data_IF_076009929072
#
_entry.id   IF_076009929072
#
_cell.length_a   1.000
_cell.length_b   1.000
_cell.length_c   1.000
_cell.angle_alpha   90.00
_cell.angle_beta   90.00
_cell.angle_gamma   90.00
#
_symmetry.space_group_name_H-M   'P 1'
#
loop_
_entity.id
_entity.type
_entity.pdbx_description
1 polymer ?
#
# COMPACT_ATOMS: atom_id res chain seq x y z
N UNK A 1 -44.69 5.01 19.62
CA UNK A 1 -44.37 4.38 18.51
C UNK A 1 -43.94 5.30 17.40
N UNK A 2 -42.53 5.14 17.28
CA UNK A 2 -41.31 5.70 16.11
C UNK A 2 -40.42 5.82 16.75
N UNK A 3 -39.22 5.18 16.33
CA UNK A 3 -37.95 5.25 16.56
C UNK A 3 -37.89 5.00 15.15
N UNK A 4 -36.50 5.74 14.18
CA UNK A 4 -35.79 6.09 12.84
C UNK A 4 -35.71 7.02 12.02
N UNK A 5 -34.79 7.76 12.91
CA UNK A 5 -33.91 8.61 12.32
C UNK A 5 -33.06 9.26 12.73
N UNK A 6 -32.02 8.65 13.29
CA UNK A 6 -30.43 9.00 14.25
C UNK A 6 -29.55 7.71 13.81
N UNK A 7 -29.35 6.89 12.78
CA UNK A 7 -28.61 6.61 11.50
C UNK A 7 -27.81 7.13 10.45
N UNK A 8 -28.30 8.10 9.71
CA UNK A 8 -28.30 8.72 9.08
C UNK A 8 -27.40 9.85 9.15
N UNK A 9 -27.73 10.44 10.42
CA UNK A 9 -27.02 11.59 11.01
C UNK A 9 -25.88 11.26 11.30
N UNK A 10 -25.43 10.60 12.27
CA UNK A 10 -24.36 10.20 12.29
C UNK A 10 -23.29 10.00 12.01
N UNK A 11 -23.71 8.67 10.61
CA UNK A 11 -22.78 8.43 9.79
C UNK A 11 -21.96 9.64 8.40
N UNK A 12 -22.82 11.01 8.62
CA UNK A 12 -22.38 11.91 8.04
C UNK A 12 -21.85 12.55 8.62
N UNK A 13 -21.90 12.77 10.35
CA UNK A 13 -20.79 13.40 11.15
C UNK A 13 -18.92 12.77 11.09
N UNK A 14 -19.36 11.18 11.35
CA UNK A 14 -18.11 10.44 11.46
C UNK A 14 -17.52 10.48 10.42
N UNK A 15 -18.33 10.64 8.61
CA UNK A 15 -17.37 10.44 7.76
C UNK A 15 -17.22 12.14 7.57
N UNK A 16 -17.77 13.31 8.18
CA UNK A 16 -17.03 14.64 7.73
C UNK A 16 -15.77 14.68 9.20
N UNK A 17 -16.23 14.17 10.06
CA UNK A 17 -14.81 14.01 11.36
C UNK A 17 -13.34 13.06 10.92
N UNK A 18 -13.68 12.04 10.21
CA UNK A 18 -13.17 11.31 9.60
C UNK A 18 -12.34 12.38 8.33
N UNK A 19 -12.73 12.78 7.55
CA UNK A 19 -12.35 13.21 6.22
C UNK A 19 -11.85 14.94 7.01
N UNK A 20 -12.41 15.31 8.09
CA UNK A 20 -11.33 16.43 8.94
C UNK A 20 -10.00 15.96 9.29
N UNK A 21 -9.10 15.94 8.60
CA UNK A 21 -7.64 16.11 8.77
C UNK A 21 -6.99 17.02 8.42
N UNK A 22 -6.37 17.87 9.71
CA UNK A 22 -6.41 19.57 9.66
C UNK A 22 -5.49 19.91 8.55
N UNK A 23 -4.76 20.06 7.36
CA UNK A 23 -4.39 20.51 6.45
C UNK A 23 -4.18 20.35 5.21
N UNK A 24 -4.09 21.28 4.12
CA UNK A 24 -4.29 21.31 3.14
C UNK A 24 -3.43 20.28 2.17
N UNK A 25 -2.24 20.16 2.15
CA UNK A 25 -1.26 19.38 1.63
C UNK A 25 -1.81 17.47 1.92
N UNK A 26 -3.08 17.34 3.15
CA UNK A 26 -2.97 16.51 3.12
C UNK A 26 -4.13 16.04 1.93
N UNK A 27 -4.99 16.90 1.15
CA UNK A 27 -5.77 16.85 0.32
C UNK A 27 -5.30 17.14 -0.97
N UNK A 28 -4.21 17.79 -1.25
CA UNK A 28 -3.46 17.98 -2.43
C UNK A 28 -2.47 16.29 -2.91
N UNK A 29 -2.59 16.21 -1.91
CA UNK A 29 -1.60 14.57 -2.01
C UNK A 29 -2.79 13.34 -2.24
N UNK A 30 -4.00 12.94 -1.50
CA UNK A 30 -4.86 12.21 -1.73
C UNK A 30 -5.74 12.72 -3.45
N UNK A 31 -5.73 13.84 -3.61
CA UNK A 31 -6.01 14.41 -5.23
C UNK A 31 -5.41 14.09 -6.23
N UNK A 32 -3.85 14.18 -6.03
CA UNK A 32 -2.95 13.97 -6.60
C UNK A 32 -3.02 12.47 -6.80
N UNK A 33 -2.84 11.86 -5.73
CA UNK A 33 -2.88 10.27 -6.34
C UNK A 33 -4.18 9.41 -6.93
N UNK A 34 -5.30 10.15 -6.52
CA UNK A 34 -6.19 9.51 -7.15
C UNK A 34 -6.41 10.39 -8.49
N UNK A 35 -5.61 11.12 -8.78
CA UNK A 35 -5.90 11.67 -10.60
C UNK A 35 -4.78 10.62 -11.13
N UNK A 36 -3.51 10.17 -10.44
CA UNK A 36 -2.69 9.20 -10.64
C UNK A 36 -3.46 7.82 -10.89
N UNK A 37 -3.80 7.64 -9.80
CA UNK A 37 -4.85 6.14 -10.46
C UNK A 37 -5.93 5.87 -11.49
N UNK A 38 -6.48 7.20 -11.62
CA UNK A 38 -7.07 7.12 -12.79
C UNK A 38 -6.86 7.30 -14.00
N UNK A 39 -5.67 7.96 -14.72
CA UNK A 39 -4.83 7.91 -15.63
C UNK A 39 -4.07 6.63 -16.09
N UNK A 40 -3.60 5.79 -14.74
CA UNK A 40 -3.44 4.66 -15.27
C UNK A 40 -4.40 3.48 -15.06
N UNK A 41 -5.73 3.88 -14.64
CA UNK A 41 -6.74 3.08 -15.26
C UNK A 41 -7.21 3.10 -16.72
N UNK A 42 -7.61 4.45 -17.12
CA UNK A 42 -7.35 4.50 -18.72
C UNK A 42 -6.36 4.12 -19.16
N UNK A 43 -5.50 4.28 -18.93
CA UNK A 43 -3.98 3.96 -19.84
C UNK A 43 -3.91 2.12 -20.18
N UNK A 44 -4.35 1.46 -18.79
CA UNK A 44 -4.78 0.08 -18.83
C UNK A 44 -5.72 -0.49 -19.48
N UNK A 45 -7.31 0.14 -19.42
CA UNK A 45 -7.81 0.22 -20.56
C UNK A 45 -8.02 0.40 -21.88
N UNK A 46 -7.34 0.97 -21.79
CA UNK A 46 -6.87 1.36 -23.77
C UNK A 46 -6.14 0.03 -24.04
N UNK A 47 -4.69 -0.12 -23.88
CA UNK A 47 -3.89 -1.42 -23.45
C UNK A 47 -4.70 -2.75 -23.79
N UNK A 48 -5.15 -2.99 -22.78
CA UNK A 48 -6.53 -4.03 -22.49
C UNK A 48 -7.58 -4.43 -23.68
N UNK A 49 -7.83 -3.35 -24.25
CA UNK A 49 -8.75 -3.21 -25.44
C UNK A 49 -8.24 -3.61 -26.79
N UNK A 50 -6.91 -3.72 -27.02
CA UNK A 50 -6.46 -4.29 -28.26
C UNK A 50 -6.23 -5.55 -28.44
N UNK A 51 -6.18 -6.47 -26.81
CA UNK A 51 -5.72 -7.71 -27.03
C UNK A 51 -7.29 -8.66 -27.13
N UNK A 52 -8.61 -7.61 -26.94
CA UNK A 52 -9.87 -8.24 -26.86
C UNK A 52 -9.61 -8.14 -28.81
N UNK A 53 -8.94 -7.51 -29.53
CA UNK A 53 -9.59 -7.86 -31.17
C UNK A 53 -8.84 -8.84 -31.26
N UNK A 54 -7.82 -9.66 -30.75
CA UNK A 54 -6.77 -10.67 -31.62
C UNK A 54 -6.76 -12.06 -30.94
N UNK A 55 -7.78 -11.89 -29.29
CA UNK A 55 -7.93 -13.57 -29.18
C UNK A 55 -9.10 -13.63 -27.70
N UNK A 56 -9.57 -14.53 -28.27
CA UNK A 56 -10.89 -14.93 -27.49
C UNK A 56 -11.03 -15.74 -26.30
N UNK A 57 -9.94 -14.73 -25.33
CA UNK A 57 -9.38 -15.57 -24.49
C UNK A 57 -9.39 -13.83 -23.19
N UNK A 58 -10.63 -13.99 -22.28
CA UNK A 58 -11.25 -13.28 -21.64
C UNK A 58 -10.79 -11.56 -21.95
N UNK A 59 -11.71 -10.75 -22.32
CA UNK A 59 -11.87 -9.56 -22.68
C UNK A 59 -11.36 -8.59 -21.32
N UNK A 60 -11.58 -9.12 -20.09
CA UNK A 60 -11.40 -8.32 -18.68
C UNK A 60 -10.20 -8.36 -17.81
N UNK A 61 -9.42 -9.51 -18.46
CA UNK A 61 -8.71 -10.13 -17.15
C UNK A 61 -7.58 -8.60 -16.46
N UNK A 62 -6.63 -8.20 -17.68
CA UNK A 62 -5.93 -7.05 -17.25
C UNK A 62 -6.56 -5.97 -16.70
N UNK A 63 -7.85 -4.93 -17.17
CA UNK A 63 -8.20 -4.09 -16.56
C UNK A 63 -8.63 -4.37 -15.49
N UNK A 64 -9.66 -5.78 -15.11
CA UNK A 64 -10.19 -5.93 -14.16
C UNK A 64 -9.66 -6.43 -12.81
N UNK A 65 -7.88 -7.00 -12.80
CA UNK A 65 -7.28 -7.26 -11.88
C UNK A 65 -6.69 -6.06 -11.45
N UNK A 66 -6.62 -4.75 -12.78
CA UNK A 66 -6.02 -3.50 -12.09
C UNK A 66 -6.89 -2.86 -11.19
N UNK A 67 -8.39 -2.98 -11.83
CA UNK A 67 -9.64 -2.36 -11.22
C UNK A 67 -9.91 -2.55 -10.05
N UNK A 68 -9.73 -3.93 -9.73
CA UNK A 68 -9.98 -5.07 -8.44
C UNK A 68 -8.62 -4.59 -7.30
N UNK A 69 -6.97 -4.30 -7.64
CA UNK A 69 -6.31 -3.97 -7.21
C UNK A 69 -6.50 -2.43 -6.77
N UNK A 70 -6.78 -1.54 -7.34
CA UNK A 70 -7.66 0.04 -6.91
C UNK A 70 -8.35 -0.07 -5.93
N UNK A 71 -9.59 -0.80 -6.24
CA UNK A 71 -10.85 -0.91 -5.20
C UNK A 71 -10.02 -1.70 -3.58
N UNK A 72 -9.05 -2.30 -3.97
CA UNK A 72 -8.24 -2.85 -2.51
C UNK A 72 -7.62 -1.87 -1.99
N UNK A 73 -6.86 -1.21 -2.76
CA UNK A 73 -5.20 -0.38 -2.52
C UNK A 73 -5.75 1.10 -2.05
N UNK A 74 -7.37 1.46 -2.46
CA UNK A 74 -8.34 3.39 -2.24
C UNK A 74 -8.07 2.76 -0.75
N UNK A 75 -8.98 2.06 -0.28
CA UNK A 75 -9.36 1.73 1.32
C UNK A 75 -8.26 1.48 2.43
N UNK A 76 -7.13 0.77 1.36
CA UNK A 76 -6.16 0.32 2.17
C UNK A 76 -5.38 1.57 2.61
N UNK A 77 -5.11 2.41 2.01
CA UNK A 77 -4.07 3.27 1.98
C UNK A 77 -5.16 4.29 2.59
N UNK A 78 -6.18 4.42 2.54
CA UNK A 78 -6.91 5.34 3.64
C UNK A 78 -6.89 5.05 5.55
N UNK A 79 -6.79 3.46 5.52
CA UNK A 79 -6.68 2.87 6.62
C UNK A 79 -5.45 2.96 7.21
N UNK A 80 -4.20 2.91 6.36
CA UNK A 80 -2.73 3.14 6.93
C UNK A 80 -2.48 4.48 6.85
N UNK A 81 -3.50 5.83 6.47
CA UNK A 81 -2.90 7.32 6.77
C UNK A 81 -3.51 7.80 7.56
N UNK A 82 -4.61 6.59 8.12
CA UNK A 82 -4.83 6.94 10.04
C UNK A 82 -4.00 6.53 10.93
N UNK A 83 -3.04 5.67 10.55
CA UNK A 83 -2.30 4.98 11.80
C UNK A 83 -1.89 6.17 12.59
N UNK A 84 -1.88 5.89 14.08
CA UNK A 84 -1.00 6.83 14.70
C UNK A 84 0.20 6.51 14.79
N UNK A 85 1.21 7.99 14.85
CA UNK A 85 2.37 7.90 14.33
C UNK A 85 3.27 6.83 15.50
N UNK A 86 2.89 6.72 16.63
CA UNK A 86 3.27 5.84 17.88
C UNK A 86 3.24 4.08 16.85
N UNK A 87 2.10 3.69 16.57
CA UNK A 87 2.49 2.51 15.81
C UNK A 87 3.45 2.29 15.45
N UNK A 88 4.18 2.98 13.82
CA UNK A 88 5.32 2.40 13.08
C UNK A 88 6.68 2.15 14.04
N UNK A 89 7.00 3.19 14.62
CA UNK A 89 7.67 2.20 15.45
C UNK A 89 8.23 1.09 16.30
N UNK A 90 7.27 0.49 16.60
CA UNK A 90 7.10 -0.85 17.25
C UNK A 90 6.68 -1.80 16.27
N UNK A 91 6.03 -1.49 15.19
CA UNK A 91 5.69 -2.67 13.71
C UNK A 91 6.84 -2.46 12.28
N UNK A 92 7.74 -1.28 12.57
CA UNK A 92 8.36 -1.35 11.36
C UNK A 92 9.43 -2.66 11.15
N UNK A 93 10.24 -2.64 12.73
CA UNK A 93 10.90 -3.47 12.61
C UNK A 93 10.54 -5.67 12.17
N UNK A 94 9.55 -5.34 13.00
CA UNK A 94 8.31 -6.33 12.60
C UNK A 94 7.92 -6.81 10.93
N UNK A 95 7.66 -5.81 10.59
CA UNK A 95 6.98 -5.98 9.19
C UNK A 95 8.68 -5.98 8.00
N UNK A 96 9.59 -5.59 8.87
CA UNK A 96 10.75 -5.70 7.73
C UNK A 96 11.37 -7.29 8.06
N UNK A 97 11.03 -8.01 8.97
CA UNK A 97 11.71 -9.42 8.94
C UNK A 97 10.61 -10.12 8.40
N UNK A 98 8.96 -9.65 8.29
CA UNK A 98 8.17 -10.33 7.82
C UNK A 98 8.74 -10.05 5.97
N UNK A 99 8.27 -8.90 5.67
CA UNK A 99 9.32 -8.58 4.28
C UNK A 99 10.21 -9.63 4.03
N UNK A 100 11.29 -9.60 4.50
CA UNK A 100 12.68 -10.41 4.06
C UNK A 100 12.31 -11.98 4.39
N UNK A 101 11.43 -12.70 4.71
CA UNK A 101 11.14 -13.66 5.27
C UNK A 101 9.93 -14.20 4.27
N UNK A 102 8.89 -13.11 3.59
CA UNK A 102 8.41 -13.21 2.08
C UNK A 102 9.31 -13.57 1.01
N UNK A 103 10.41 -12.23 0.99
CA UNK A 103 11.42 -12.39 -0.17
C UNK A 103 12.10 -13.65 0.05
N UNK A 104 12.74 -14.23 0.83
CA UNK A 104 13.60 -15.56 0.73
C UNK A 104 12.12 -16.76 0.81
N UNK A 105 10.76 -17.22 0.59
CA UNK A 105 10.09 -17.66 0.36
C UNK A 105 9.74 -17.97 -1.34
N UNK A 106 10.08 -16.95 -1.95
CA UNK A 106 10.36 -17.38 -3.43
C UNK A 106 11.40 -18.40 -3.56
N UNK A 107 12.37 -18.56 -2.94
CA UNK A 107 13.33 -19.91 -2.97
C UNK A 107 12.89 -21.47 -2.81
N UNK A 108 11.50 -21.43 -2.08
CA UNK A 108 10.25 -22.57 -2.02
C UNK A 108 9.70 -22.75 -3.14
N UNK A 109 9.39 -23.95 -2.95
CA UNK A 109 9.01 -24.07 -4.33
C UNK A 109 7.52 -23.76 -5.02
N UNK A 110 7.21 -23.09 -3.68
CA UNK A 110 6.15 -21.92 -4.14
C UNK A 110 6.63 -20.69 -4.86
N UNK A 111 8.02 -20.45 -5.38
CA UNK A 111 8.41 -19.46 -6.25
C UNK A 111 7.86 -19.84 -7.31
N UNK A 112 7.68 -19.03 -8.32
CA UNK A 112 7.53 -19.53 -9.76
C UNK A 112 8.73 -18.38 -10.80
N UNK A 113 9.20 -19.12 -11.52
CA UNK A 113 9.90 -18.15 -13.05
C UNK A 113 9.47 -17.74 -13.51
N UNK A 114 9.44 -16.15 -14.51
CA UNK A 114 8.46 -15.87 -15.11
C UNK A 114 9.79 -14.85 -15.51
N UNK A 115 10.02 -14.74 -17.29
CA UNK A 115 11.43 -14.23 -17.91
C UNK A 115 12.19 -14.05 -17.37
N UNK A 116 12.83 -15.89 -17.19
CA UNK A 116 14.55 -16.53 -16.62
C UNK A 116 14.40 -15.91 -14.91
N UNK A 117 13.59 -14.91 -14.34
CA UNK A 117 14.28 -14.64 -12.92
C UNK A 117 12.61 -15.27 -12.13
N UNK A 118 13.36 -15.95 -10.52
CA UNK A 118 12.62 -16.30 -9.70
C UNK A 118 12.10 -15.21 -8.73
N UNK A 119 11.37 -14.50 -9.33
CA UNK A 119 10.57 -13.41 -8.03
C UNK A 119 9.37 -13.32 -7.64
N UNK A 120 8.86 -14.17 -8.53
CA UNK A 120 7.46 -13.93 -8.17
C UNK A 120 6.49 -15.81 -7.10
N UNK A 121 6.25 -15.39 -6.36
CA UNK A 121 4.84 -16.13 -5.44
C UNK A 121 3.33 -16.38 -6.57
N UNK A 122 3.33 -17.28 -6.43
CA UNK A 122 1.87 -17.62 -7.49
C UNK A 122 1.45 -18.77 -6.30
N UNK A 123 0.01 -18.22 -5.65
CA UNK A 123 -1.03 -19.21 -4.43
C UNK A 123 -2.28 -19.03 -5.89
N UNK A 124 -2.50 -20.07 -6.30
CA UNK A 124 -3.74 -20.42 -7.00
C UNK A 124 -3.52 -19.39 -8.16
N UNK A 125 -4.78 -18.46 -8.62
CA UNK A 125 -4.65 -17.50 -9.68
C UNK A 125 -4.19 -16.32 -9.20
N UNK A 126 -3.28 -16.19 -7.56
CA UNK A 126 -2.98 -14.39 -7.74
C UNK A 126 -1.43 -14.99 -7.46
N UNK A 127 -0.66 -13.99 -8.28
CA UNK A 127 0.70 -13.93 -8.44
C UNK A 127 0.72 -12.16 -7.88
N UNK A 128 1.65 -12.66 -7.45
CA UNK A 128 2.56 -11.59 -6.43
C UNK A 128 3.65 -11.34 -6.21
N UNK A 129 4.51 -9.97 -6.09
CA UNK A 129 5.66 -10.44 -6.05
C UNK A 129 6.38 -9.04 -4.76
N UNK A 130 7.15 -10.39 -3.94
CA UNK A 130 7.22 -9.91 -2.52
C UNK A 130 8.16 -8.72 -2.82
N UNK A 131 8.70 -8.71 -3.65
CA UNK A 131 9.68 -7.32 -3.43
C UNK A 131 8.89 -5.79 -3.61
N UNK A 132 7.88 -6.02 -4.16
CA UNK A 132 6.99 -4.44 -4.20
C UNK A 132 6.70 -4.18 -2.97
N UNK A 133 6.18 -5.39 -2.09
CA UNK A 133 6.25 -5.06 -0.53
C UNK A 133 7.13 -4.78 0.29
N UNK A 134 8.47 -5.46 0.20
CA UNK A 134 9.57 -4.98 0.52
C UNK A 134 9.93 -3.77 0.58
N UNK A 135 10.12 -3.07 -0.82
CA UNK A 135 9.93 -1.69 -0.90
C UNK A 135 9.58 -0.64 -0.02
N UNK A 136 8.34 -0.79 -0.22
CA UNK A 136 7.39 0.06 0.95
C UNK A 136 8.01 -0.19 2.34
N UNK A 137 8.05 -1.37 2.86
CA UNK A 137 8.39 -1.63 3.94
C UNK A 137 9.59 -1.21 4.70
N UNK A 138 10.66 -0.75 3.59
CA UNK A 138 12.33 -0.86 3.60
C UNK A 138 11.84 0.91 3.80
N UNK A 139 10.99 1.84 3.07
CA UNK A 139 10.89 2.90 3.40
C UNK A 139 10.23 2.96 4.66
N UNK A 140 9.18 2.77 4.99
CA UNK A 140 8.54 3.01 6.62
C UNK A 140 9.90 2.66 7.88
N UNK A 141 10.57 1.24 7.30
CA UNK A 141 11.47 1.24 8.49
C UNK A 141 12.52 2.15 8.31
N UNK A 142 13.32 2.20 7.06
CA UNK A 142 14.12 3.67 7.60
C UNK A 142 13.57 5.07 7.66
N UNK A 143 12.09 5.27 7.61
CA UNK A 143 11.49 6.80 8.41
C UNK A 143 11.84 6.74 9.86
N UNK A 144 11.58 5.42 10.09
CA UNK A 144 12.07 5.50 11.68
C UNK A 144 13.30 4.54 12.35
N UNK A 145 13.90 4.52 11.60
CA UNK A 145 15.18 3.45 12.13
C UNK A 145 16.36 5.10 11.78
N UNK A 146 16.46 5.78 10.89
CA UNK A 146 17.34 6.86 10.85
C UNK A 146 17.19 7.99 11.59
N UNK A 147 16.03 8.32 12.16
CA UNK A 147 15.56 9.48 13.13
C UNK A 147 16.42 9.30 14.87
N UNK A 148 16.10 7.90 15.06
CA UNK A 148 16.44 6.95 16.22
C UNK A 148 18.08 6.85 16.35
N UNK A 149 18.91 6.60 14.40
CA UNK A 149 20.13 6.49 14.80
C UNK A 149 20.94 7.63 15.33
N UNK A 150 20.47 8.75 14.76
CA UNK A 150 20.71 9.93 14.47
C UNK A 150 20.91 10.45 16.36
N UNK A 151 19.69 10.58 17.16
CA UNK A 151 19.57 10.70 18.45
C UNK A 151 20.60 9.96 19.62
N UNK A 152 20.82 8.43 18.62
CA UNK A 152 22.02 7.96 19.60
C UNK A 152 23.31 8.02 19.52
N UNK A 153 23.87 8.38 18.22
CA UNK A 153 25.18 9.04 17.97
C UNK A 153 24.94 10.57 18.05
N UNK A 154 24.37 11.06 18.53
CA UNK A 154 24.51 12.50 18.81
C UNK A 154 24.35 12.65 20.09
N UNK A 155 23.95 11.80 21.27
CA UNK A 155 24.00 11.84 22.23
C UNK A 155 25.15 11.40 23.15
N UNK A 156 25.84 10.00 22.00
CA UNK A 156 26.61 9.91 22.48
C UNK A 156 28.09 10.35 22.35
N UNK A 157 28.26 11.31 21.30
CA UNK A 157 29.59 12.54 21.03
C UNK A 157 29.58 13.61 22.46
N UNK A 158 28.11 13.80 22.77
CA UNK A 158 28.02 14.66 24.10
C UNK A 158 28.49 14.02 25.34
N UNK A 159 28.80 12.70 25.47
CA UNK A 159 28.83 11.66 26.76
C UNK A 159 30.16 11.73 26.56
N UNK A 160 30.90 12.18 25.47
CA UNK A 160 32.59 11.28 25.18
C UNK A 160 33.25 13.06 25.12
N UNK A 161 32.57 13.85 24.70
CA UNK A 161 33.23 15.38 24.94
C UNK A 161 33.38 16.03 26.81
N UNK A 162 32.22 15.42 27.31
CA UNK A 162 32.41 15.84 29.30
C UNK A 162 33.05 14.98 29.64
#
# INVERSE_FOLDING_TARGET
MTGAASGGLSARIVLRDALRSENANFYLLLGTVIFLVIIGLIVVFSASSIDSFLSDQGFFGGFLRQAGFAIVGIPLMLIVSRLPLVFWPTWAKRLLGLGVALQLLVFSPIGIETGGNRNWIAIGSFTAQPSEGLKVIIAVWLGVAIPLAIDRVGSRVWQVLL
#
